data_IF_535630744668
#
_entry.id   IF_535630744668
#
_cell.length_a   1.000
_cell.length_b   1.000
_cell.length_c   1.000
_cell.angle_alpha   90.00
_cell.angle_beta   90.00
_cell.angle_gamma   90.00
#
_symmetry.space_group_name_H-M   'P 1'
#
loop_
_entity.id
_entity.type
_entity.pdbx_description
1 polymer ?
#
# COMPACT_ATOMS: atom_id res chain seq x y z
N UNK A 1 -6.87 19.07 -5.50
CA UNK A 1 -5.51 19.27 -5.03
C UNK A 1 -5.79 20.93 -4.44
N UNK A 2 -6.87 21.01 -4.00
CA UNK A 2 -7.34 22.90 -4.03
C UNK A 2 -6.65 23.62 -3.11
N UNK A 3 -5.87 23.49 -2.04
CA UNK A 3 -4.87 24.52 -1.03
C UNK A 3 -3.63 24.74 -0.99
N UNK A 4 -2.77 23.29 -1.26
CA UNK A 4 -1.63 23.25 -0.71
C UNK A 4 -1.15 22.43 0.76
N UNK A 5 -2.51 22.56 1.85
CA UNK A 5 -2.43 23.06 3.11
C UNK A 5 -2.06 21.54 3.13
N UNK A 6 -0.40 21.55 3.63
CA UNK A 6 0.46 20.42 4.44
C UNK A 6 0.45 20.69 6.38
N UNK A 7 0.04 19.63 7.39
CA UNK A 7 0.31 19.82 8.67
C UNK A 7 1.21 18.82 8.60
N UNK A 8 2.35 19.34 8.82
CA UNK A 8 3.76 18.52 8.92
C UNK A 8 3.51 18.59 10.79
N UNK A 9 3.07 17.74 11.50
CA UNK A 9 3.62 17.77 12.90
C UNK A 9 4.98 18.13 13.41
N UNK A 10 6.04 17.61 12.64
CA UNK A 10 7.72 17.88 12.93
C UNK A 10 7.83 19.58 12.96
N UNK A 11 7.27 20.08 11.90
CA UNK A 11 7.14 21.46 12.37
C UNK A 11 6.95 22.31 13.32
N UNK A 12 5.55 21.66 13.45
CA UNK A 12 5.12 22.43 15.00
C UNK A 12 5.72 21.92 16.87
N UNK A 13 5.52 20.83 16.41
CA UNK A 13 6.18 19.82 17.37
C UNK A 13 7.68 19.69 17.73
N UNK A 14 8.65 20.04 17.15
CA UNK A 14 9.70 19.56 16.88
C UNK A 14 10.00 18.00 17.03
N UNK A 15 11.65 18.00 16.80
CA UNK A 15 11.56 16.39 16.34
C UNK A 15 11.61 15.57 17.74
N UNK A 16 10.25 15.44 18.75
CA UNK A 16 10.20 14.54 19.64
C UNK A 16 9.45 13.51 18.82
N UNK A 17 10.11 12.61 19.18
CA UNK A 17 9.42 11.22 18.38
C UNK A 17 8.07 10.61 19.36
N UNK A 18 8.15 10.91 20.42
CA UNK A 18 6.84 10.40 21.57
C UNK A 18 5.83 10.94 21.36
N UNK A 19 5.62 12.12 20.84
CA UNK A 19 4.70 13.23 20.77
C UNK A 19 4.25 13.15 19.10
N UNK A 20 5.48 12.92 18.20
CA UNK A 20 5.03 11.89 17.08
C UNK A 20 3.52 10.85 17.26
N UNK A 21 4.13 9.66 18.01
CA UNK A 21 3.48 8.73 18.29
C UNK A 21 2.54 8.77 18.69
N UNK A 22 2.37 9.50 19.91
CA UNK A 22 1.21 10.30 20.65
C UNK A 22 0.14 10.40 19.48
N UNK A 23 0.19 11.74 18.63
CA UNK A 23 -0.27 12.16 17.40
C UNK A 23 -0.95 10.50 16.87
N UNK A 24 -0.21 10.12 16.52
CA UNK A 24 -0.27 8.70 15.94
C UNK A 24 -1.66 7.76 16.72
N UNK A 25 -1.42 7.80 17.44
CA UNK A 25 -2.37 6.59 18.42
C UNK A 25 -3.95 7.37 18.71
N UNK A 26 -3.47 8.80 18.43
CA UNK A 26 -5.05 9.39 18.76
C UNK A 26 -5.43 9.49 17.71
N UNK A 27 -5.04 9.84 16.28
CA UNK A 27 -5.48 9.34 15.05
C UNK A 27 -6.04 8.52 14.85
N UNK A 28 -5.37 7.13 14.94
CA UNK A 28 -5.76 5.62 15.18
C UNK A 28 -7.27 5.44 15.59
N UNK A 29 -6.91 6.15 17.01
CA UNK A 29 -7.84 6.06 17.60
C UNK A 29 -9.67 6.77 17.14
N UNK A 30 -9.45 8.06 16.36
CA UNK A 30 -10.27 8.97 15.65
C UNK A 30 -10.79 8.19 14.27
N UNK A 31 -10.07 7.66 13.76
CA UNK A 31 -10.47 7.13 12.32
C UNK A 31 -11.30 6.03 12.54
N UNK A 32 -11.04 5.23 13.81
CA UNK A 32 -11.85 3.95 13.74
C UNK A 32 -13.11 4.20 14.21
N UNK A 33 -13.02 5.31 15.24
CA UNK A 33 -14.31 6.08 15.64
C UNK A 33 -14.93 6.48 14.37
N UNK A 34 -14.79 7.09 13.64
CA UNK A 34 -15.59 7.41 12.69
C UNK A 34 -15.77 6.10 11.11
N UNK A 35 -15.67 4.99 11.64
CA UNK A 35 -15.46 3.73 10.70
C UNK A 35 -14.34 3.47 9.78
N UNK A 36 -13.43 4.17 9.91
CA UNK A 36 -12.47 3.21 9.10
C UNK A 36 -11.54 2.38 9.21
N UNK A 37 -11.48 1.55 8.75
CA UNK A 37 -10.67 -0.35 8.77
C UNK A 37 -9.90 -0.05 9.89
N UNK A 38 -9.17 -0.94 10.30
CA UNK A 38 -8.45 -0.95 11.22
C UNK A 38 -7.16 -1.37 10.40
N UNK A 39 -7.05 -2.08 8.99
CA UNK A 39 -5.95 -2.62 8.16
C UNK A 39 -5.66 -1.31 7.59
N UNK A 40 -6.41 -0.54 7.26
CA UNK A 40 -6.29 0.50 6.14
C UNK A 40 -5.82 1.65 7.11
N UNK A 41 -5.77 1.99 8.23
CA UNK A 41 -5.33 2.80 8.88
C UNK A 41 -3.89 2.68 9.07
N UNK A 42 -3.65 1.11 9.81
CA UNK A 42 -2.03 0.74 9.81
C UNK A 42 -1.47 0.18 8.30
N UNK A 43 -2.19 0.06 7.15
CA UNK A 43 -1.34 0.24 6.04
C UNK A 43 -0.77 1.75 5.45
N UNK A 44 -1.10 2.83 6.51
CA UNK A 44 -1.40 4.13 6.01
C UNK A 44 -0.09 4.20 7.01
N UNK A 45 -0.58 4.30 8.18
CA UNK A 45 0.36 4.97 9.02
C UNK A 45 2.05 4.40 9.22
N UNK A 46 2.63 5.01 8.52
CA UNK A 46 4.11 4.89 9.48
C UNK A 46 5.20 5.20 10.61
N UNK A 47 6.13 4.86 11.15
CA UNK A 47 6.58 5.75 12.05
C UNK A 47 7.38 7.10 11.83
N UNK A 48 7.52 7.56 10.07
CA UNK A 48 8.20 8.43 9.88
C UNK A 48 6.51 9.72 9.55
N UNK A 49 5.86 9.22 8.99
CA UNK A 49 4.30 9.65 8.69
C UNK A 49 3.85 10.89 9.30
N UNK A 50 4.50 11.72 9.36
CA UNK A 50 4.39 13.29 9.87
C UNK A 50 3.26 14.14 9.45
N UNK A 51 2.80 13.91 8.15
CA UNK A 51 1.28 14.78 7.92
C UNK A 51 -0.04 14.04 7.83
N UNK A 52 -0.86 14.33 8.98
CA UNK A 52 -1.78 14.24 9.68
C UNK A 52 -2.73 14.50 8.15
N UNK A 53 -3.26 15.31 7.62
CA UNK A 53 -4.14 15.69 6.70
C UNK A 53 -3.45 14.65 4.95
N UNK A 54 -2.22 14.59 5.10
CA UNK A 54 -1.72 13.47 4.26
C UNK A 54 -2.17 11.94 4.07
N UNK A 55 -2.49 11.57 5.68
CA UNK A 55 -2.61 10.21 6.36
C UNK A 55 -4.27 10.35 6.48
N UNK A 56 -4.95 11.03 6.72
CA UNK A 56 -6.31 10.62 6.33
C UNK A 56 -6.85 10.69 4.78
N UNK A 57 -6.82 11.05 4.22
CA UNK A 57 -6.79 11.32 2.53
C UNK A 57 -6.22 10.18 2.19
N UNK A 58 -5.23 9.47 2.37
CA UNK A 58 -5.00 8.16 2.30
C UNK A 58 -5.35 7.12 2.33
N UNK A 59 -5.77 7.41 3.95
CA UNK A 59 -7.31 6.04 4.62
C UNK A 59 -8.47 6.32 3.49
N UNK A 60 -8.88 7.61 3.53
CA UNK A 60 -9.77 7.33 2.96
C UNK A 60 -9.97 7.47 1.55
N UNK A 61 -9.03 7.72 0.08
CA UNK A 61 -9.18 7.15 -0.81
C UNK A 61 -8.81 6.03 -1.14
N UNK A 62 -8.10 4.89 0.12
CA UNK A 62 -7.77 3.56 -0.25
C UNK A 62 -8.63 2.62 0.45
N UNK A 63 -9.68 3.52 1.24
CA UNK A 63 -11.07 2.85 1.66
C UNK A 63 -11.84 2.70 0.05
N UNK A 64 -12.26 4.17 0.03
CA UNK A 64 -13.24 4.50 -1.04
C UNK A 64 -12.87 3.52 -2.68
N UNK A 65 -11.27 3.27 -2.94
CA UNK A 65 -10.80 2.72 -3.40
C UNK A 65 -11.21 0.71 -3.20
N UNK A 66 -10.90 0.63 -2.23
CA UNK A 66 -11.19 -1.20 -1.87
C UNK A 66 -12.75 -1.43 -1.71
N UNK A 67 -13.69 -0.74 -1.91
CA UNK A 67 -14.91 -0.68 -1.77
C UNK A 67 -15.35 -0.20 -3.76
N UNK A 68 -14.71 -0.40 -4.32
CA UNK A 68 -15.02 -0.68 -6.03
C UNK A 68 -14.71 -1.94 -6.45
N UNK A 69 -15.42 -2.57 -7.41
CA UNK A 69 -14.87 -4.04 -7.44
C UNK A 69 -13.56 -3.75 -8.27
N UNK A 70 -13.00 -3.06 -8.97
CA UNK A 70 -11.29 -3.07 -9.26
C UNK A 70 -10.70 -3.40 -8.02
N UNK A 71 -10.78 -2.24 -6.70
CA UNK A 71 -10.27 -2.83 -4.87
C UNK A 71 -10.07 -4.01 -4.97
N UNK A 72 -11.67 -4.55 -4.87
CA UNK A 72 -11.99 -6.11 -4.40
C UNK A 72 -11.28 -7.05 -5.09
N UNK A 73 -11.30 -6.81 -6.61
CA UNK A 73 -10.62 -7.78 -7.65
C UNK A 73 -8.89 -7.86 -7.76
N UNK A 74 -8.44 -6.75 -6.87
CA UNK A 74 -6.93 -6.60 -6.72
C UNK A 74 -6.74 -6.75 -5.56
N UNK A 75 -7.42 -6.40 -4.89
CA UNK A 75 -6.86 -6.82 -3.49
C UNK A 75 -6.97 -8.76 -3.23
N UNK A 76 -7.87 -9.35 -3.61
CA UNK A 76 -8.36 -10.63 -3.92
C UNK A 76 -6.90 -11.75 -4.48
N UNK A 77 -6.28 -10.82 -5.76
CA UNK A 77 -5.55 -11.59 -6.35
C UNK A 77 -4.12 -11.03 -5.53
N UNK A 78 -4.14 -10.29 -4.80
CA UNK A 78 -3.02 -10.04 -4.69
C UNK A 78 -2.54 -10.85 -2.92
N UNK A 79 -3.81 -10.90 -2.34
CA UNK A 79 -3.91 -12.24 -1.39
C UNK A 79 -3.55 -13.21 -1.72
N UNK A 80 -4.28 -13.82 -2.94
CA UNK A 80 -3.88 -15.27 -3.39
C UNK A 80 -2.43 -15.37 -3.96
N UNK A 81 -2.04 -14.66 -4.54
CA UNK A 81 -0.51 -14.29 -4.88
C UNK A 81 0.55 -14.73 -3.49
N UNK A 82 0.17 -13.95 -2.38
CA UNK A 82 1.57 -13.48 -1.06
C UNK A 82 1.06 -14.90 -0.63
N UNK A 83 -0.41 -16.07 -0.94
CA UNK A 83 -0.73 -17.29 -0.13
C UNK A 83 0.36 -17.86 -1.14
N UNK A 84 -0.03 -18.09 -1.73
CA UNK A 84 0.84 -18.89 -2.36
C UNK A 84 2.18 -18.82 -1.96
N UNK A 85 2.88 -17.86 -2.36
CA UNK A 85 4.35 -17.85 -2.10
C UNK A 85 4.68 -17.76 -1.00
N UNK A 86 3.72 -17.90 -0.04
CA UNK A 86 3.71 -18.16 1.43
C UNK A 86 3.92 -19.88 1.76
N UNK A 87 3.08 -20.55 0.63
CA UNK A 87 3.19 -21.90 0.62
C UNK A 87 4.04 -22.16 -0.09
N UNK A 88 4.94 -21.72 -0.86
CA UNK A 88 5.88 -22.71 -1.43
C UNK A 88 7.35 -22.47 -0.40
N UNK A 89 7.33 -21.04 0.21
CA UNK A 89 8.34 -21.13 1.23
C UNK A 89 8.55 -21.89 2.09
N UNK A 90 7.26 -22.39 2.46
CA UNK A 90 7.04 -23.22 3.27
C UNK A 90 7.57 -24.70 3.15
N UNK A 91 7.64 -25.31 1.87
CA UNK A 91 8.09 -26.04 1.17
C UNK A 91 9.22 -26.19 0.35
N UNK A 92 10.11 -25.10 1.31
CA UNK A 92 11.18 -24.88 1.08
C UNK A 92 11.83 -24.42 -0.81
N UNK A 93 10.58 -24.25 -1.20
CA UNK A 93 10.79 -23.87 -2.54
C UNK A 93 11.90 -22.32 -2.66
N UNK A 94 13.14 -22.44 -3.28
CA UNK A 94 13.54 -21.01 -3.64
C UNK A 94 12.60 -19.98 -4.57
N UNK A 95 12.45 -18.87 -4.57
CA UNK A 95 11.45 -18.00 -5.07
C UNK A 95 12.77 -17.62 -5.55
N UNK A 96 13.41 -17.19 -6.98
CA UNK A 96 14.24 -16.18 -7.69
C UNK A 96 14.17 -15.07 -7.36
N UNK A 97 15.37 -14.19 -7.68
CA UNK A 97 15.25 -12.85 -7.41
C UNK A 97 14.86 -11.83 -8.89
N UNK A 98 14.91 -12.89 -9.99
CA UNK A 98 14.76 -12.46 -10.94
C UNK A 98 13.71 -13.29 -11.92
N UNK A 99 12.50 -12.96 -12.64
CA UNK A 99 12.11 -13.54 -13.61
C UNK A 99 12.96 -14.02 -14.65
N UNK A 100 13.26 -15.00 -14.98
CA UNK A 100 13.98 -15.64 -16.36
C UNK A 100 13.05 -15.64 -17.71
N UNK A 101 12.66 -14.97 -18.58
CA UNK A 101 11.36 -15.45 -19.70
C UNK A 101 11.89 -16.59 -20.51
N UNK A 102 12.81 -17.02 -20.04
CA UNK A 102 13.55 -17.96 -21.45
C UNK A 102 13.27 -19.61 -20.84
N UNK A 103 12.66 -19.60 -19.41
CA UNK A 103 12.22 -20.91 -18.84
C UNK A 103 10.48 -20.68 -18.79
N UNK A 104 9.96 -20.10 -19.58
CA UNK A 104 8.54 -19.57 -19.77
C UNK A 104 8.22 -20.89 -20.89
N UNK A 105 6.92 -21.82 -20.82
CA UNK A 105 6.41 -23.16 -21.37
C UNK A 105 5.00 -22.79 -21.98
N UNK A 106 4.42 -21.85 -21.53
CA UNK A 106 3.40 -21.20 -21.75
C UNK A 106 2.56 -19.89 -21.98
N UNK A 107 2.46 -19.89 -22.93
CA UNK A 107 1.79 -18.20 -24.05
C UNK A 107 1.09 -17.35 -23.25
N UNK A 108 0.38 -18.27 -21.81
CA UNK A 108 0.24 -17.53 -20.57
C UNK A 108 1.24 -17.12 -19.72
N UNK A 109 2.56 -17.74 -19.26
CA UNK A 109 2.98 -16.91 -19.03
C UNK A 109 3.98 -15.41 -19.08
N UNK A 110 4.26 -15.80 -20.52
CA UNK A 110 4.63 -14.58 -21.21
C UNK A 110 3.82 -13.50 -21.32
N UNK A 111 2.25 -13.88 -21.48
CA UNK A 111 1.42 -12.38 -21.35
C UNK A 111 1.12 -11.88 -20.27
N UNK A 112 1.10 -12.75 -19.43
CA UNK A 112 1.01 -12.35 -17.47
C UNK A 112 2.58 -11.65 -17.48
N UNK A 113 3.31 -12.20 -17.71
CA UNK A 113 4.99 -11.22 -17.61
C UNK A 113 5.18 -9.73 -18.02
N UNK A 114 4.39 -10.06 -19.15
CA UNK A 114 4.31 -8.49 -20.26
C UNK A 114 3.81 -7.57 -19.29
N UNK A 115 2.14 -8.24 -18.95
CA UNK A 115 0.76 -7.10 -18.78
C UNK A 115 1.79 -6.61 -17.26
N UNK A 116 2.18 -7.43 -16.47
CA UNK A 116 2.94 -7.30 -14.76
C UNK A 116 3.85 -5.87 -15.08
N UNK A 117 5.03 -6.50 -16.37
CA UNK A 117 5.89 -5.04 -16.28
C UNK A 117 5.31 -3.83 -16.69
N UNK A 118 4.46 -3.96 -17.58
CA UNK A 118 3.57 -3.11 -18.13
C UNK A 118 2.82 -2.27 -16.52
N UNK A 119 1.94 -2.60 -16.22
CA UNK A 119 1.25 -2.32 -15.04
C UNK A 119 2.40 -1.83 -14.16
N UNK A 120 3.49 -2.08 -13.91
CA UNK A 120 4.56 -1.74 -13.14
C UNK A 120 4.87 -0.11 -13.24
N UNK A 121 5.45 -0.35 -14.76
CA UNK A 121 6.14 0.73 -15.81
C UNK A 121 4.87 2.18 -15.44
N UNK A 122 3.67 1.82 -15.61
CA UNK A 122 2.22 2.85 -15.98
C UNK A 122 2.16 3.48 -14.21
N UNK A 123 2.46 2.84 -13.46
CA UNK A 123 2.45 3.12 -12.03
C UNK A 123 3.31 4.02 -11.40
N UNK A 124 4.51 3.21 -11.68
CA UNK A 124 5.87 4.27 -11.27
C UNK A 124 5.81 5.57 -12.16
N UNK A 125 5.19 5.75 -13.32
CA UNK A 125 5.22 6.89 -13.95
C UNK A 125 3.86 7.99 -13.36
N UNK A 126 3.09 7.20 -12.57
CA UNK A 126 1.73 7.75 -12.21
C UNK A 126 1.93 8.41 -11.34
N UNK A 127 3.22 7.72 -9.84
CA UNK A 127 3.64 8.18 -8.96
C UNK A 127 4.84 9.37 -8.94
N UNK A 128 5.22 9.65 -9.94
CA UNK A 128 6.64 10.61 -10.14
C UNK A 128 6.28 11.88 -10.34
N UNK A 129 4.27 12.47 -11.22
CA UNK A 129 4.18 13.26 -11.51
C UNK A 129 2.85 13.96 -9.96
#
# INVERSE_FOLDING_TARGET
>A
VENDIRLALAAIVGKASDLLSFFHDRLKVYLRDQGARHDLIDAVITPQSDDLLQIVRRVEALGSFLDTEDGKNLLAGTKRAANILAAEEKKKTAVAETVEPALFRADTEKSLFAAVNQAEKQAGEAIQN
#
